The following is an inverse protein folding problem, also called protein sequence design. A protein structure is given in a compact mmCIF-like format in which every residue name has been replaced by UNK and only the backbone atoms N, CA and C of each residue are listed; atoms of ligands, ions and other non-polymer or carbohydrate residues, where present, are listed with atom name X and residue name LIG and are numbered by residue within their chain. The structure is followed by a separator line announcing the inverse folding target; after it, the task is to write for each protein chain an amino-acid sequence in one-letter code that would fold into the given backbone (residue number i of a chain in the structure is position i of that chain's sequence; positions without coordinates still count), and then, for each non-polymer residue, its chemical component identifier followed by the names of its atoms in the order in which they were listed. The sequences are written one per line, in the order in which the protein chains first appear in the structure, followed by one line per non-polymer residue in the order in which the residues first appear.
data_IF_637470642989
#
_entry.id   IF_637470642989
#
_cell.length_a   1.000
_cell.length_b   1.000
_cell.length_c   1.000
_cell.angle_alpha   90.00
_cell.angle_beta   90.00
_cell.angle_gamma   90.00
#
_symmetry.space_group_name_H-M   'P 1'
#
loop_
_entity.id
_entity.type
_entity.pdbx_description
1 polymer ?
#
# COMPACT_ATOMS: atom_id res chain seq x y z
N UNK A 1 -12.84 17.92 5.03
CA UNK A 1 -13.40 18.98 5.96
C UNK A 1 -14.23 18.03 6.25
N UNK A 2 -14.85 18.26 7.49
CA UNK A 2 -15.95 18.27 7.93
C UNK A 2 -17.82 19.00 7.85
N UNK A 3 -18.39 18.25 6.91
CA UNK A 3 -19.91 19.17 6.23
C UNK A 3 -20.75 18.35 7.03
N UNK A 4 -20.81 17.69 8.00
CA UNK A 4 -22.33 17.52 8.70
C UNK A 4 -22.89 18.74 9.07
N UNK A 5 -22.11 19.45 9.58
CA UNK A 5 -22.68 20.46 10.08
C UNK A 5 -24.07 21.26 8.70
N UNK A 6 -23.61 21.30 8.24
CA UNK A 6 -24.21 21.80 6.66
C UNK A 6 -25.07 21.24 5.88
N UNK A 7 -24.88 19.93 6.08
CA UNK A 7 -25.10 18.70 4.85
C UNK A 7 -26.60 17.83 5.71
N UNK A 8 -27.76 18.35 5.19
CA UNK A 8 -28.96 17.51 5.81
C UNK A 8 -28.47 16.09 5.69
N UNK A 9 -28.46 14.76 6.00
CA UNK A 9 -28.85 13.41 6.39
C UNK A 9 -29.68 12.73 6.44
N UNK A 10 -30.29 11.91 6.02
CA UNK A 10 -31.24 11.23 5.88
C UNK A 10 -31.06 9.37 5.85
N UNK A 11 -31.34 9.02 6.79
CA UNK A 11 -30.87 7.86 7.30
C UNK A 11 -32.30 6.97 6.46
N UNK A 12 -31.93 5.77 5.82
CA UNK A 12 -33.10 5.07 5.47
C UNK A 12 -32.30 3.54 4.97
N UNK A 13 -33.02 2.52 5.42
CA UNK A 13 -32.12 1.21 5.27
C UNK A 13 -30.95 0.70 5.55
N UNK A 14 -30.34 1.39 6.65
CA UNK A 14 -28.65 1.31 6.71
C UNK A 14 -27.94 2.09 5.47
N UNK A 15 -28.15 3.23 4.67
CA UNK A 15 -27.76 4.13 4.20
C UNK A 15 -28.18 5.47 4.58
N UNK A 16 -26.91 6.13 3.89
CA UNK A 16 -27.56 7.85 4.45
C UNK A 16 -27.04 8.36 2.95
N UNK A 17 -28.48 9.51 3.01
CA UNK A 17 -28.64 9.94 1.39
C UNK A 17 -28.93 11.61 1.46
N UNK A 18 -28.33 12.31 1.05
CA UNK A 18 -27.93 13.61 1.12
C UNK A 18 -27.85 14.41 -0.48
N UNK A 19 -27.77 16.00 -0.85
CA UNK A 19 -27.89 15.99 -1.60
C UNK A 19 -26.62 17.33 -2.12
N UNK A 20 -25.98 17.41 -2.93
CA UNK A 20 -24.80 17.84 -3.08
C UNK A 20 -25.10 19.07 -4.26
N UNK A 21 -24.66 20.51 -4.80
CA UNK A 21 -24.70 21.02 -5.69
C UNK A 21 -22.71 20.93 -6.82
N UNK A 22 -22.25 20.09 -5.94
CA UNK A 22 -20.90 20.23 -6.12
C UNK A 22 -20.68 18.88 -6.63
N UNK A 23 -20.18 18.15 -7.51
CA UNK A 23 -18.95 17.03 -7.55
C UNK A 23 -18.06 17.18 -6.63
N UNK A 24 -17.84 15.99 -6.11
CA UNK A 24 -16.77 15.79 -4.73
C UNK A 24 -16.48 14.68 -4.17
N UNK A 25 -15.17 13.88 -3.20
CA UNK A 25 -15.50 12.74 -2.86
C UNK A 25 -15.78 12.97 -1.34
N UNK A 26 -16.62 12.12 -1.04
CA UNK A 26 -17.30 11.85 0.16
C UNK A 26 -17.14 10.40 1.14
N UNK A 27 -16.43 10.67 2.21
CA UNK A 27 -16.15 9.71 3.03
C UNK A 27 -17.43 9.86 4.46
N UNK A 28 -18.19 8.37 4.96
CA UNK A 28 -18.64 8.72 6.00
C UNK A 28 -17.79 8.19 7.00
N UNK A 29 -17.50 8.70 8.42
CA UNK A 29 -16.58 8.43 9.43
C UNK A 29 -17.60 8.59 10.73
N UNK A 30 -18.36 7.61 11.60
CA UNK A 30 -18.52 7.39 12.74
C UNK A 30 -17.49 7.25 13.63
N UNK A 31 -17.02 8.36 14.45
CA UNK A 31 -16.09 8.35 15.44
C UNK A 31 -16.62 9.40 16.72
N UNK A 32 -16.13 9.05 18.03
CA UNK A 32 -17.05 9.81 19.18
C UNK A 32 -15.97 11.27 19.31
N UNK A 33 -14.74 10.90 18.81
CA UNK A 33 -13.97 12.21 18.27
C UNK A 33 -14.15 12.60 17.24
N UNK A 34 -15.35 14.03 17.20
CA UNK A 34 -15.59 14.20 15.85
C UNK A 34 -14.35 15.31 15.45
N UNK A 35 -13.46 15.93 16.54
CA UNK A 35 -12.41 17.09 16.13
C UNK A 35 -10.97 16.42 15.32
N UNK A 36 -11.28 15.28 15.63
CA UNK A 36 -9.61 14.06 15.51
C UNK A 36 -10.40 13.50 13.69
N UNK A 37 -11.30 13.75 13.41
CA UNK A 37 -12.08 12.67 12.58
C UNK A 37 -11.16 12.99 11.00
N UNK A 38 -11.19 13.72 10.60
CA UNK A 38 -10.80 14.73 9.81
C UNK A 38 -8.77 14.37 9.58
N UNK A 39 -8.56 14.69 10.78
CA UNK A 39 -7.14 13.83 11.07
C UNK A 39 -6.71 12.27 10.85
N UNK A 40 -7.73 11.37 11.36
CA UNK A 40 -7.57 10.18 11.16
C UNK A 40 -7.73 9.82 10.11
N UNK A 41 -8.80 10.69 9.16
CA UNK A 41 -9.22 10.49 7.79
C UNK A 41 -8.56 10.24 6.77
N UNK A 42 -7.69 11.73 7.23
CA UNK A 42 -6.54 12.01 6.10
C UNK A 42 -4.91 10.83 6.01
N UNK A 43 -4.94 10.53 7.65
CA UNK A 43 -3.79 9.26 7.39
C UNK A 43 -4.48 8.22 6.71
N UNK A 44 -5.58 7.46 7.30
CA UNK A 44 -6.13 6.56 5.94
C UNK A 44 -6.25 6.56 4.79
N UNK A 45 -6.27 7.71 4.39
CA UNK A 45 -6.88 8.36 3.06
C UNK A 45 -5.46 8.25 2.33
N UNK A 46 -4.22 8.61 3.10
CA UNK A 46 -2.81 8.36 2.38
C UNK A 46 -2.32 7.00 2.60
N UNK A 47 -2.85 5.83 3.09
CA UNK A 47 -2.69 4.80 3.13
C UNK A 47 -3.57 3.79 1.98
N UNK A 48 -4.77 4.28 2.16
CA UNK A 48 -5.36 3.25 1.02
C UNK A 48 -5.22 4.23 -1.16
N UNK A 49 -4.94 5.22 -0.95
CA UNK A 49 -4.48 5.58 -1.90
C UNK A 49 -3.20 4.64 -2.54
N UNK A 50 -2.52 3.93 -2.04
CA UNK A 50 -1.21 3.28 -2.67
C UNK A 50 -2.09 2.51 -3.50
N UNK A 51 -1.01 2.41 -4.80
CA UNK A 51 -2.21 1.37 -5.91
C UNK A 51 -1.87 0.34 -5.68
N UNK A 52 -2.07 -1.02 -5.05
CA UNK A 52 -1.39 -2.48 -4.77
C UNK A 52 -0.95 -3.07 -6.14
N UNK A 53 0.47 -3.51 -6.08
CA UNK A 53 1.07 -3.94 -6.98
C UNK A 53 1.34 -5.65 -6.32
N UNK A 54 1.25 -6.53 -7.35
CA UNK A 54 1.57 -8.04 -7.28
C UNK A 54 3.25 -7.95 -7.80
N UNK A 55 4.19 -8.02 -6.49
CA UNK A 55 5.52 -8.32 -6.62
C UNK A 55 6.13 -9.14 -6.48
N UNK A 56 7.42 -10.24 -6.49
CA UNK A 56 7.95 -11.16 -5.90
C UNK A 56 9.33 -10.84 -5.14
N UNK A 57 9.14 -11.07 -4.10
CA UNK A 57 10.95 -11.38 -3.39
C UNK A 57 11.67 -11.85 -3.94
N UNK A 58 12.91 -11.79 -4.11
CA UNK A 58 14.28 -12.59 -4.74
C UNK A 58 15.00 -12.38 -4.06
N UNK A 59 15.55 -13.16 -3.12
CA UNK A 59 16.53 -13.01 -2.18
C UNK A 59 18.03 -13.50 -2.46
N UNK A 60 19.49 -13.14 -3.44
CA UNK A 60 20.36 -13.53 -3.54
C UNK A 60 21.46 -13.51 -2.67
N UNK A 61 22.31 -14.29 -2.60
CA UNK A 61 23.55 -14.47 -1.16
C UNK A 61 24.67 -14.98 -2.09
N UNK A 62 25.52 -14.52 -1.62
CA UNK A 62 27.32 -14.65 -2.16
C UNK A 62 27.86 -14.78 -0.76
N UNK A 63 28.42 -16.15 -0.78
CA UNK A 63 29.53 -16.00 0.52
C UNK A 63 31.18 -15.24 0.21
N UNK A 64 31.66 -14.69 1.05
CA UNK A 64 32.70 -14.31 0.91
C UNK A 64 33.93 -14.60 1.57
N UNK A 65 33.30 -15.49 2.96
CA UNK A 65 34.24 -16.07 4.13
C UNK A 65 33.48 -16.86 4.50
N UNK A 66 34.09 -17.89 4.81
CA UNK A 66 33.51 -19.19 5.42
C UNK A 66 32.20 -18.98 6.97
N UNK A 67 32.23 -17.40 7.69
CA UNK A 67 31.56 -17.01 8.95
C UNK A 67 30.95 -15.42 8.18
N UNK A 68 31.24 -14.78 6.86
CA UNK A 68 30.28 -14.31 6.36
C UNK A 68 29.82 -14.13 4.81
N UNK A 69 29.19 -13.46 4.68
CA UNK A 69 27.98 -14.02 3.59
C UNK A 69 27.39 -12.18 3.14
N UNK A 70 27.10 -11.92 1.87
CA UNK A 70 26.19 -10.28 1.41
C UNK A 70 25.00 -11.01 1.07
N UNK A 71 24.07 -10.60 1.26
CA UNK A 71 22.75 -10.77 0.84
C UNK A 71 22.53 -9.53 0.04
N UNK A 72 21.19 -9.71 -0.74
CA UNK A 72 20.67 -8.93 -1.69
C UNK A 72 19.26 -8.96 -1.98
N UNK A 73 18.12 -8.32 -1.34
CA UNK A 73 17.04 -8.54 -1.52
C UNK A 73 16.26 -7.58 -2.71
N UNK A 74 15.48 -7.48 -3.38
CA UNK A 74 14.80 -7.51 -4.29
C UNK A 74 13.26 -7.77 -4.23
N UNK A 75 12.41 -6.50 -4.51
CA UNK A 75 10.96 -6.37 -4.66
C UNK A 75 11.25 -6.16 -5.91
N UNK A 76 10.75 -7.03 -7.27
CA UNK A 76 10.05 -6.62 -8.16
C UNK A 76 8.98 -7.02 -8.71
N UNK A 77 8.73 -6.72 -10.16
CA UNK A 77 7.19 -6.46 -10.61
C UNK A 77 7.28 -6.96 -12.00
N UNK A 78 6.63 -7.99 -12.56
CA UNK A 78 6.89 -8.19 -14.23
C UNK A 78 8.42 -8.63 -14.66
N UNK A 79 9.70 -8.19 -13.73
CA UNK A 79 11.20 -8.16 -14.35
C UNK A 79 11.70 -9.39 -14.95
N UNK A 80 11.95 -9.75 -16.24
CA UNK A 80 12.24 -11.10 -16.23
C UNK A 80 14.31 -10.83 -15.46
N UNK A 81 13.51 -11.77 -14.98
CA UNK A 81 14.79 -12.65 -13.77
C UNK A 81 15.62 -13.15 -14.66
N UNK A 82 15.84 -13.42 -16.06
CA UNK A 82 17.35 -13.73 -16.80
C UNK A 82 18.85 -12.87 -16.86
N UNK A 83 17.96 -11.62 -16.43
CA UNK A 83 19.00 -10.17 -16.61
C UNK A 83 19.59 -10.04 -15.57
N UNK A 84 19.49 -9.98 -13.82
CA UNK A 84 19.57 -9.38 -13.00
C UNK A 84 21.03 -9.10 -13.32
N UNK A 85 21.92 -7.73 -12.47
CA UNK A 85 22.99 -8.05 -12.39
C UNK A 85 23.80 -8.86 -11.92
N UNK A 86 23.10 -9.68 -10.72
CA UNK A 86 23.58 -10.44 -9.32
C UNK A 86 24.24 -11.54 -10.51
N UNK A 87 23.74 -12.30 -11.34
CA UNK A 87 24.20 -13.62 -12.05
C UNK A 87 25.93 -13.16 -12.58
N UNK A 88 25.86 -11.76 -12.92
CA UNK A 88 27.51 -11.43 -13.33
C UNK A 88 28.29 -11.26 -12.49
N UNK A 89 27.70 -10.83 -10.75
CA UNK A 89 28.53 -10.52 -10.26
C UNK A 89 28.60 -12.09 -8.91
N UNK A 90 28.24 -12.97 -9.48
CA UNK A 90 28.41 -14.39 -8.70
C UNK A 90 27.64 -14.32 -7.56
N UNK A 91 26.28 -13.96 -7.46
CA UNK A 91 25.56 -14.34 -5.86
C UNK A 91 24.51 -14.91 -6.80
N UNK A 92 24.20 -15.97 -6.23
CA UNK A 92 22.87 -17.19 -6.20
C UNK A 92 21.81 -17.04 -5.47
N UNK A 93 20.83 -16.94 -6.13
CA UNK A 93 19.55 -17.01 -5.70
C UNK A 93 18.89 -17.98 -4.86
N UNK A 94 18.80 -17.35 -3.98
CA UNK A 94 18.47 -18.66 -2.17
C UNK A 94 17.00 -18.77 -1.96
N UNK A 95 16.34 -17.92 -2.35
CA UNK A 95 14.77 -17.65 -1.86
C UNK A 95 14.39 -16.86 -3.17
N UNK A 96 12.69 -17.48 -3.31
CA UNK A 96 11.58 -16.51 -4.27
C UNK A 96 10.17 -17.03 -3.04
N UNK A 97 9.71 -15.87 -3.50
CA UNK A 97 8.20 -15.99 -2.96
C UNK A 97 7.66 -15.88 -4.52
N UNK A 98 6.22 -16.24 -3.60
CA UNK A 98 4.81 -16.04 -4.58
C UNK A 98 4.51 -14.71 -4.81
N UNK A 99 3.93 -14.47 -5.81
CA UNK A 99 3.28 -12.78 -6.13
C UNK A 99 2.61 -12.68 -4.86
N UNK A 100 3.22 -11.24 -4.19
CA UNK A 100 2.48 -10.78 -2.90
C UNK A 100 1.86 -9.96 -2.95
N UNK A 101 0.73 -9.08 -2.84
CA UNK A 101 0.42 -7.52 -2.56
C UNK A 101 1.46 -6.79 -2.18
N UNK A 102 1.93 -5.67 -2.47
CA UNK A 102 3.06 -4.71 -1.92
C UNK A 102 2.27 -2.98 -2.20
N UNK A 103 2.68 -2.56 -1.01
CA UNK A 103 2.54 -0.70 -1.14
C UNK A 103 2.99 -0.34 -1.54
N UNK A 104 3.64 0.48 -2.93
CA UNK A 104 4.28 1.22 -2.79
C UNK A 104 4.02 3.27 -1.93
N UNK A 105 4.68 3.04 -1.43
CA UNK A 105 4.35 4.23 -0.22
C UNK A 105 5.50 5.44 -0.76
#
# INVERSE_FOLDING_TARGET
EDITGITPLTFVNDCVSFTTNVSARFWLADCHQVLETVGLATQLYRELICVPYMAKFVIFAKTNDAVESNLRCFCMTDDKVDKTLEQQENFEEVARSKDIEVFMI
#
